data_IF_524404635803
#
_entry.id   IF_524404635803
#
_cell.length_a   1.000
_cell.length_b   1.000
_cell.length_c   1.000
_cell.angle_alpha   90.00
_cell.angle_beta   90.00
_cell.angle_gamma   90.00
#
_symmetry.space_group_name_H-M   'P 1'
#
loop_
_entity.id
_entity.type
_entity.pdbx_description
1 polymer ?
#
# COMPACT_ATOMS: atom_id res chain seq x y z
N UNK A 1 -28.46 5.16 -99.40
CA UNK A 1 -29.47 6.03 -99.21
C UNK A 1 -29.47 6.30 -97.40
N UNK A 2 -28.43 7.19 -97.13
CA UNK A 2 -28.21 7.64 -95.50
C UNK A 2 -28.38 9.08 -95.22
N UNK A 3 -29.28 9.90 -96.13
CA UNK A 3 -29.21 11.15 -96.41
C UNK A 3 -30.06 11.91 -95.96
N UNK A 4 -31.01 12.03 -95.29
CA UNK A 4 -32.42 12.40 -94.46
C UNK A 4 -32.81 12.30 -93.14
N UNK A 5 -31.53 12.42 -92.12
CA UNK A 5 -31.62 12.56 -90.72
C UNK A 5 -31.12 14.16 -90.23
N UNK A 6 -30.96 15.17 -91.25
CA UNK A 6 -30.35 16.82 -91.06
C UNK A 6 -31.30 17.60 -91.33
N UNK A 7 -32.04 17.36 -90.50
CA UNK A 7 -33.77 18.74 -90.67
C UNK A 7 -32.88 19.62 -89.56
N UNK A 8 -32.54 21.02 -89.70
CA UNK A 8 -32.38 21.78 -88.04
C UNK A 8 -33.62 21.93 -87.67
N UNK A 9 -33.23 21.77 -86.11
CA UNK A 9 -34.01 21.97 -85.20
C UNK A 9 -34.49 23.35 -85.50
N UNK A 10 -35.95 24.25 -85.65
CA UNK A 10 -35.77 25.29 -85.38
C UNK A 10 -35.04 26.49 -84.46
N UNK A 11 -33.84 27.57 -84.71
CA UNK A 11 -33.22 27.95 -83.75
C UNK A 11 -33.71 28.13 -82.30
N UNK A 12 -34.60 28.82 -82.21
CA UNK A 12 -35.55 28.87 -81.24
C UNK A 12 -35.34 28.18 -80.15
N UNK A 13 -36.20 26.55 -80.50
CA UNK A 13 -36.16 25.57 -80.12
C UNK A 13 -34.97 24.79 -79.56
N UNK A 14 -33.83 25.01 -80.08
CA UNK A 14 -32.41 24.64 -79.79
C UNK A 14 -32.24 25.66 -78.29
N UNK A 15 -32.27 26.74 -78.90
CA UNK A 15 -32.22 27.89 -77.74
C UNK A 15 -33.06 27.36 -76.24
N UNK A 16 -34.19 27.61 -76.53
CA UNK A 16 -34.80 26.91 -75.80
C UNK A 16 -34.34 25.56 -74.54
N UNK A 17 -33.81 24.57 -75.75
CA UNK A 17 -33.20 23.34 -74.81
C UNK A 17 -31.87 23.53 -74.43
N UNK A 18 -31.20 24.54 -74.60
CA UNK A 18 -29.87 25.29 -74.36
C UNK A 18 -30.17 25.58 -72.85
N UNK A 19 -31.16 26.77 -72.83
CA UNK A 19 -31.41 27.64 -71.64
C UNK A 19 -32.55 26.65 -70.52
N UNK A 20 -32.80 25.58 -70.52
CA UNK A 20 -33.38 24.71 -69.84
C UNK A 20 -32.09 23.33 -69.18
N UNK A 21 -31.14 23.54 -70.22
CA UNK A 21 -29.96 22.87 -69.34
C UNK A 21 -29.52 23.40 -68.67
N UNK A 22 -28.69 24.81 -68.97
CA UNK A 22 -28.29 25.61 -68.27
C UNK A 22 -28.78 25.98 -67.05
N UNK A 23 -29.74 25.74 -67.22
CA UNK A 23 -30.81 26.44 -65.55
C UNK A 23 -30.90 25.06 -64.97
N UNK A 24 -30.72 23.74 -65.35
CA UNK A 24 -30.87 22.72 -64.61
C UNK A 24 -29.87 22.21 -64.47
N UNK A 25 -28.54 22.90 -64.71
CA UNK A 25 -26.96 22.63 -64.34
C UNK A 25 -26.30 23.54 -63.18
N UNK A 26 -27.26 24.71 -63.63
CA UNK A 26 -27.20 25.71 -62.87
C UNK A 26 -27.98 25.57 -61.43
N UNK A 27 -29.30 25.04 -61.42
CA UNK A 27 -29.80 24.60 -59.99
C UNK A 27 -29.31 23.14 -59.15
N UNK A 28 -28.56 22.14 -60.20
CA UNK A 28 -28.06 21.22 -59.80
C UNK A 28 -26.87 21.59 -58.83
N UNK A 29 -25.97 22.52 -59.85
CA UNK A 29 -24.81 22.68 -58.50
C UNK A 29 -24.91 23.48 -57.37
N UNK A 30 -26.11 24.28 -57.59
CA UNK A 30 -26.30 25.30 -56.28
C UNK A 30 -26.97 24.20 -55.11
N UNK A 31 -27.59 23.36 -55.15
CA UNK A 31 -28.22 22.08 -54.86
C UNK A 31 -27.41 21.54 -54.10
N UNK A 32 -26.51 20.91 -54.84
CA UNK A 32 -25.30 20.31 -54.37
C UNK A 32 -24.13 21.00 -53.34
N UNK A 33 -23.84 22.34 -53.57
CA UNK A 33 -23.22 22.71 -52.89
C UNK A 33 -23.79 23.32 -51.66
N UNK A 34 -25.28 23.72 -51.58
CA UNK A 34 -25.81 23.37 -50.29
C UNK A 34 -25.99 22.62 -49.33
N UNK A 35 -25.82 21.62 -50.09
CA UNK A 35 -25.74 19.57 -49.89
C UNK A 35 -24.85 19.32 -48.82
N UNK A 36 -23.60 19.99 -49.65
CA UNK A 36 -22.41 19.49 -49.18
C UNK A 36 -22.21 20.72 -48.29
N UNK A 37 -22.34 21.49 -48.04
CA UNK A 37 -22.06 22.88 -46.46
C UNK A 37 -23.36 22.28 -45.46
N UNK A 38 -24.51 22.12 -45.94
CA UNK A 38 -25.43 21.63 -44.58
C UNK A 38 -24.46 20.13 -44.34
N UNK A 39 -24.35 19.32 -44.92
CA UNK A 39 -23.48 18.07 -44.33
C UNK A 39 -22.58 18.37 -43.59
N UNK A 40 -21.53 19.05 -44.30
CA UNK A 40 -20.20 19.54 -43.71
C UNK A 40 -20.79 20.37 -41.97
N UNK A 41 -21.82 21.19 -41.80
CA UNK A 41 -22.40 21.98 -40.66
C UNK A 41 -22.78 21.21 -39.40
N UNK A 42 -23.16 20.23 -40.02
CA UNK A 42 -23.94 18.80 -39.13
C UNK A 42 -22.90 17.82 -38.76
N UNK A 43 -22.28 18.15 -39.30
CA UNK A 43 -20.86 17.11 -39.45
C UNK A 43 -19.54 17.77 -38.54
N UNK A 44 -19.77 19.33 -38.51
CA UNK A 44 -18.79 20.06 -37.24
C UNK A 44 -19.64 20.08 -35.97
N UNK A 45 -20.54 20.20 -35.81
CA UNK A 45 -21.91 20.21 -34.76
C UNK A 45 -21.29 18.68 -34.58
N UNK A 46 -21.46 17.55 -34.41
CA UNK A 46 -21.85 16.52 -34.24
C UNK A 46 -20.44 16.02 -33.23
N UNK A 47 -19.25 16.66 -33.86
CA UNK A 47 -18.23 16.76 -33.65
C UNK A 47 -17.56 17.32 -32.36
N UNK A 48 -18.11 18.65 -32.97
CA UNK A 48 -18.13 19.43 -31.68
C UNK A 48 -19.05 18.46 -30.31
N UNK A 49 -19.93 18.47 -30.49
CA UNK A 49 -20.56 17.65 -29.22
C UNK A 49 -20.17 16.27 -28.45
N UNK A 50 -19.48 15.79 -29.84
CA UNK A 50 -18.69 14.35 -28.96
C UNK A 50 -17.25 15.05 -28.40
N UNK A 51 -16.67 16.04 -29.04
CA UNK A 51 -15.66 16.39 -28.51
C UNK A 51 -15.83 16.49 -26.93
N UNK A 52 -17.23 17.77 -27.21
CA UNK A 52 -17.51 18.23 -25.67
C UNK A 52 -17.96 17.25 -24.15
N UNK A 53 -18.58 16.16 -25.39
CA UNK A 53 -19.41 14.51 -24.15
C UNK A 53 -17.86 14.18 -23.70
N UNK A 54 -16.76 13.96 -24.51
CA UNK A 54 -15.56 13.43 -24.13
C UNK A 54 -14.52 14.52 -22.79
N UNK A 55 -15.16 15.26 -23.60
CA UNK A 55 -14.05 16.38 -22.10
C UNK A 55 -14.70 16.30 -21.07
N UNK A 56 -16.03 16.37 -20.59
CA UNK A 56 -17.04 16.24 -19.72
C UNK A 56 -16.83 14.90 -18.72
N UNK A 57 -16.93 13.82 -19.52
CA UNK A 57 -16.61 12.38 -19.16
C UNK A 57 -14.73 12.22 -18.50
N UNK A 58 -14.29 13.18 -19.62
CA UNK A 58 -12.57 12.73 -18.67
C UNK A 58 -12.66 13.95 -17.33
N UNK A 59 -13.59 15.46 -17.60
CA UNK A 59 -13.39 15.92 -16.04
C UNK A 59 -14.20 15.08 -15.12
N UNK A 60 -15.16 14.68 -15.12
CA UNK A 60 -15.80 14.06 -14.64
C UNK A 60 -15.05 12.50 -13.99
N UNK A 61 -14.26 11.65 -14.42
CA UNK A 61 -13.76 10.80 -14.42
C UNK A 61 -11.98 11.41 -13.78
N UNK A 62 -11.62 12.31 -13.82
CA UNK A 62 -10.65 13.19 -12.81
C UNK A 62 -11.28 13.63 -11.61
N UNK A 63 -12.50 14.10 -11.28
CA UNK A 63 -12.64 14.55 -10.46
C UNK A 63 -13.21 13.42 -9.45
N UNK A 64 -14.00 12.25 -9.83
CA UNK A 64 -14.03 10.87 -9.31
C UNK A 64 -12.39 10.70 -8.55
N UNK A 65 -11.57 10.18 -9.22
CA UNK A 65 -10.31 10.01 -8.79
C UNK A 65 -9.73 11.02 -8.25
N UNK A 66 -10.16 11.93 -8.32
CA UNK A 66 -9.37 13.42 -7.19
C UNK A 66 -10.18 13.05 -6.23
N UNK A 67 -11.12 12.66 -5.84
CA UNK A 67 -12.10 12.26 -4.76
C UNK A 67 -11.47 10.97 -3.57
N UNK A 68 -10.97 9.79 -4.77
CA UNK A 68 -10.62 8.32 -4.73
C UNK A 68 -9.64 8.70 -3.78
N UNK A 69 -8.53 9.35 -4.53
CA UNK A 69 -6.99 10.37 -3.59
C UNK A 69 -7.13 10.59 -2.67
N UNK A 70 -7.94 11.38 -2.31
CA UNK A 70 -8.11 12.38 -1.13
C UNK A 70 -8.63 11.47 0.04
N UNK A 71 -9.60 10.72 -0.33
CA UNK A 71 -10.05 9.70 0.64
C UNK A 71 -8.86 8.60 1.25
N UNK A 72 -8.29 8.33 0.33
CA UNK A 72 -6.98 7.43 0.84
C UNK A 72 -6.06 8.09 1.55
N UNK A 73 -5.72 9.51 1.02
CA UNK A 73 -4.54 10.33 1.94
C UNK A 73 -5.42 10.31 3.02
N UNK A 74 -6.65 10.85 3.45
CA UNK A 74 -7.30 10.75 4.54
C UNK A 74 -7.31 9.67 5.24
N UNK A 75 -7.70 8.59 4.90
CA UNK A 75 -6.97 7.14 5.80
C UNK A 75 -6.00 6.73 5.93
N UNK A 76 -5.04 6.99 5.26
CA UNK A 76 -3.40 6.71 5.46
C UNK A 76 -2.97 7.87 6.58
N UNK A 77 -3.53 9.37 6.66
CA UNK A 77 -3.53 9.65 7.66
C UNK A 77 -3.59 9.21 9.03
N UNK A 78 -5.03 9.22 8.99
CA UNK A 78 -5.68 8.64 9.81
C UNK A 78 -4.80 7.63 10.57
N UNK A 79 -4.31 6.20 10.20
CA UNK A 79 -3.73 5.54 10.31
C UNK A 79 -2.10 5.28 10.96
N UNK A 80 -1.77 6.60 10.19
CA UNK A 80 -0.15 7.05 10.58
C UNK A 80 -0.57 7.99 11.86
N UNK A 81 -1.61 8.58 12.39
CA UNK A 81 -1.65 9.48 13.66
C UNK A 81 -2.10 8.23 14.68
N UNK A 82 -2.63 7.42 14.51
CA UNK A 82 -2.72 6.04 15.72
C UNK A 82 -1.99 5.54 15.89
N UNK A 83 -0.99 5.06 14.64
CA UNK A 83 0.07 4.01 14.85
C UNK A 83 1.40 5.41 15.52
N UNK A 84 1.70 6.17 15.11
CA UNK A 84 2.30 7.07 16.11
C UNK A 84 2.12 7.39 17.55
N UNK A 85 0.65 7.56 18.04
CA UNK A 85 0.22 7.66 19.23
C UNK A 85 0.42 6.08 20.04
N UNK A 86 -0.20 5.46 19.58
CA UNK A 86 0.59 4.32 19.90
C UNK A 86 1.92 3.80 20.50
N UNK A 87 2.80 4.16 19.17
CA UNK A 87 4.30 3.87 19.45
C UNK A 87 4.50 4.99 20.94
N UNK A 88 4.16 6.35 21.01
CA UNK A 88 4.67 7.14 21.91
C UNK A 88 3.80 6.55 23.31
N UNK A 89 2.95 6.44 23.52
CA UNK A 89 2.31 5.36 24.27
C UNK A 89 3.16 4.42 24.86
N UNK A 90 3.57 3.46 23.82
CA UNK A 90 4.15 2.19 24.64
C UNK A 90 5.82 2.98 24.62
N UNK A 91 6.40 3.63 24.02
CA UNK A 91 7.52 4.46 24.90
C UNK A 91 7.57 4.85 26.18
N UNK A 92 6.78 5.22 26.17
CA UNK A 92 6.56 5.88 27.92
C UNK A 92 6.21 5.42 28.59
N UNK A 93 5.44 3.84 28.44
CA UNK A 93 5.29 3.23 28.90
C UNK A 93 6.73 2.26 29.74
N UNK A 94 7.66 2.29 28.16
CA UNK A 94 8.65 1.88 28.70
C UNK A 94 9.95 2.16 29.49
N UNK A 95 9.71 3.75 29.46
CA UNK A 95 10.84 4.54 30.39
C UNK A 95 10.56 4.44 31.73
N UNK A 96 9.26 3.82 32.26
CA UNK A 96 8.71 4.18 33.38
C UNK A 96 8.97 2.66 34.12
N UNK A 97 9.02 1.15 32.85
CA UNK A 97 9.62 -0.01 33.46
C UNK A 97 10.91 0.04 33.44
N UNK A 98 11.84 0.46 32.48
CA UNK A 98 13.62 0.80 32.84
C UNK A 98 13.71 1.20 34.20
N UNK A 99 13.06 2.70 34.84
CA UNK A 99 13.22 3.13 36.01
C UNK A 99 12.99 2.08 37.10
N UNK A 100 12.23 1.30 36.80
CA UNK A 100 11.58 0.12 38.73
C UNK A 100 11.82 -0.94 37.84
N UNK A 101 12.76 -0.97 37.01
CA UNK A 101 13.73 -2.84 36.98
C UNK A 101 14.62 -2.72 38.23
N UNK A 102 15.75 -1.77 38.53
CA UNK A 102 16.19 -1.87 39.63
C UNK A 102 15.86 -1.92 40.96
N UNK A 103 14.95 -1.30 41.24
CA UNK A 103 14.21 -1.16 42.58
C UNK A 103 13.53 -3.03 43.22
N UNK A 104 12.81 -3.46 41.77
CA UNK A 104 12.50 -4.87 41.86
C UNK A 104 13.05 -5.91 41.89
N UNK A 105 14.06 -5.95 40.90
CA UNK A 105 15.48 -6.85 41.07
C UNK A 105 16.48 -6.96 42.13
N UNK A 106 16.58 -6.22 43.11
CA UNK A 106 17.48 -5.68 44.44
C UNK A 106 16.98 -6.14 45.36
N UNK A 107 15.46 -5.76 45.93
CA UNK A 107 15.08 -5.56 47.45
C UNK A 107 13.73 -6.50 46.97
N UNK A 108 13.50 -7.15 47.99
CA UNK A 108 12.04 -8.14 48.65
C UNK A 108 11.43 -7.60 49.83
N UNK A 109 10.52 -7.66 50.01
CA UNK A 109 9.59 -7.89 51.47
C UNK A 109 9.32 -9.15 51.82
N UNK A 110 10.23 -9.69 52.80
CA UNK A 110 9.91 -10.93 53.27
C UNK A 110 8.72 -11.37 54.03
N UNK A 111 8.13 -10.23 54.29
CA UNK A 111 6.72 -10.31 55.33
C UNK A 111 5.88 -8.64 54.95
N UNK A 112 4.94 -8.31 55.15
CA UNK A 112 3.70 -7.42 54.88
C UNK A 112 4.24 -6.07 55.97
N UNK A 113 4.77 -6.24 56.69
CA UNK A 113 5.46 -5.75 57.63
C UNK A 113 6.66 -5.45 57.97
N UNK A 114 7.41 -6.39 57.03
CA UNK A 114 9.18 -6.56 57.46
C UNK A 114 9.87 -5.32 57.06
N UNK A 115 11.18 -5.32 56.76
CA UNK A 115 12.08 -4.12 56.53
C UNK A 115 12.49 -4.66 55.04
N UNK A 116 12.59 -4.01 53.94
CA UNK A 116 13.21 -4.54 52.64
C UNK A 116 14.62 -5.29 52.84
N UNK A 117 14.37 -6.31 52.26
CA UNK A 117 15.50 -7.13 52.41
C UNK A 117 16.57 -7.33 51.38
N UNK A 118 17.81 -7.31 50.82
CA UNK A 118 18.57 -8.06 49.27
C UNK A 118 17.86 -9.74 49.01
N UNK A 119 16.95 -9.46 47.58
CA UNK A 119 16.95 -10.61 46.90
C UNK A 119 18.53 -11.63 46.94
N UNK A 120 17.38 -12.59 47.50
CA UNK A 120 18.48 -13.75 47.31
C UNK A 120 18.88 -14.16 45.86
N UNK A 121 20.33 -14.97 46.00
CA UNK A 121 20.71 -14.73 44.05
C UNK A 121 19.93 -15.50 43.52
N UNK A 122 19.68 -15.43 42.21
CA UNK A 122 18.50 -16.05 41.64
C UNK A 122 19.68 -16.53 40.07
N UNK A 123 19.61 -18.06 40.08
CA UNK A 123 20.36 -18.77 39.67
C UNK A 123 19.62 -19.13 38.04
N UNK A 124 19.49 -19.04 36.54
CA UNK A 124 19.68 -19.40 35.71
C UNK A 124 20.51 -19.86 35.18
N UNK A 125 20.40 -21.10 35.24
CA UNK A 125 21.31 -22.17 34.67
C UNK A 125 21.11 -22.27 33.31
N UNK A 126 22.55 -22.99 32.38
CA UNK A 126 22.99 -22.34 30.83
C UNK A 126 21.43 -23.59 30.07
N UNK A 127 21.09 -24.45 31.03
CA UNK A 127 19.85 -25.50 29.99
C UNK A 127 18.71 -24.53 30.09
N UNK A 128 18.40 -23.39 31.04
CA UNK A 128 17.11 -23.02 31.68
C UNK A 128 17.06 -22.00 30.32
N UNK A 129 18.48 -21.12 30.11
CA UNK A 129 18.32 -20.28 29.29
C UNK A 129 17.90 -20.98 27.65
N UNK A 130 19.00 -22.07 27.90
CA UNK A 130 18.49 -22.74 26.22
C UNK A 130 17.05 -23.13 26.12
N UNK A 131 16.39 -23.61 26.89
CA UNK A 131 15.04 -23.71 26.58
C UNK A 131 13.87 -22.93 26.73
N UNK A 132 14.63 -21.71 27.13
CA UNK A 132 13.43 -20.35 27.49
C UNK A 132 13.80 -19.44 25.54
N UNK A 133 15.50 -19.37 25.05
CA UNK A 133 15.48 -19.07 24.03
C UNK A 133 14.61 -20.59 22.64
N UNK A 134 14.75 -21.37 22.62
CA UNK A 134 13.90 -22.51 21.69
C UNK A 134 12.64 -22.19 22.13
N UNK A 135 12.05 -21.84 23.15
CA UNK A 135 10.44 -21.56 23.16
C UNK A 135 9.87 -20.22 22.73
N UNK A 136 10.98 -19.07 22.13
CA UNK A 136 10.71 -18.23 21.87
C UNK A 136 10.77 -18.36 20.29
N UNK A 137 10.89 -19.57 19.82
CA UNK A 137 11.12 -19.96 18.70
C UNK A 137 12.58 -19.86 17.93
N UNK A 138 13.58 -19.62 18.42
CA UNK A 138 14.93 -19.76 18.11
C UNK A 138 14.74 -21.54 17.39
N UNK A 139 15.41 -21.65 16.30
CA UNK A 139 15.44 -23.11 15.56
C UNK A 139 16.77 -23.50 16.79
N UNK A 140 16.56 -25.15 16.82
CA UNK A 140 18.08 -25.32 17.69
C UNK A 140 19.18 -25.03 16.95
N UNK A 141 20.09 -23.79 18.21
CA UNK A 141 21.02 -23.43 17.33
C UNK A 141 22.43 -24.40 17.33
N UNK A 142 23.08 -24.54 16.53
CA UNK A 142 23.97 -25.61 15.31
C UNK A 142 24.78 -26.17 16.57
N UNK A 143 24.75 -27.63 17.43
CA UNK A 143 25.09 -28.33 17.67
C UNK A 143 27.02 -28.83 17.21
N UNK A 144 27.88 -27.99 18.03
CA UNK A 144 29.27 -28.51 17.64
C UNK A 144 29.26 -29.48 16.88
N UNK A 145 29.19 -29.38 15.61
CA UNK A 145 29.88 -30.38 14.53
C UNK A 145 29.84 -29.53 12.78
N UNK A 146 31.01 -29.09 13.01
CA UNK A 146 31.50 -28.05 11.49
C UNK A 146 30.75 -28.11 10.53
N UNK A 147 31.07 -26.89 10.11
CA UNK A 147 30.88 -26.29 8.72
C UNK A 147 30.39 -25.24 8.66
N UNK A 148 31.93 -24.23 8.12
CA UNK A 148 32.06 -23.10 7.60
C UNK A 148 30.97 -22.20 6.77
N UNK A 149 30.64 -21.05 8.07
CA UNK A 149 30.49 -20.04 7.55
C UNK A 149 30.14 -19.03 8.45
N UNK A 150 31.39 -18.34 9.11
CA UNK A 150 31.28 -17.06 10.16
C UNK A 150 30.32 -15.75 9.79
N UNK A 151 29.19 -15.39 10.54
CA UNK A 151 28.65 -14.58 10.57
C UNK A 151 27.86 -14.51 12.01
N UNK A 152 27.85 -13.46 12.55
CA UNK A 152 27.62 -12.51 13.74
C UNK A 152 27.18 -13.63 15.05
N UNK A 153 28.51 -13.39 15.37
CA UNK A 153 28.43 -13.93 17.18
C UNK A 153 28.95 -15.51 16.95
N UNK A 154 30.29 -15.57 17.32
CA UNK A 154 30.54 -17.22 17.94
C UNK A 154 29.36 -17.42 19.50
N UNK A 155 28.26 -18.09 19.02
CA UNK A 155 27.17 -18.31 19.89
C UNK A 155 28.21 -19.75 20.95
N UNK A 156 28.90 -19.77 22.12
CA UNK A 156 29.06 -20.96 22.54
C UNK A 156 28.25 -21.83 22.52
N UNK A 157 28.61 -23.05 21.51
CA UNK A 157 27.10 -24.41 21.66
C UNK A 157 26.53 -24.46 22.96
N UNK A 158 25.56 -24.06 23.26
CA UNK A 158 24.28 -24.36 24.14
C UNK A 158 24.46 -25.51 24.57
N UNK A 159 25.33 -26.32 25.88
CA UNK A 159 24.90 -27.51 26.46
C UNK A 159 23.32 -28.49 25.78
N UNK A 160 24.55 -29.71 25.68
CA UNK A 160 23.47 -30.54 25.28
C UNK A 160 22.28 -30.74 26.80
N UNK A 161 20.93 -31.07 25.91
CA UNK A 161 19.63 -31.77 27.15
C UNK A 161 20.16 -32.82 27.88
N UNK A 162 20.60 -32.67 29.17
CA UNK A 162 20.83 -33.97 30.12
C UNK A 162 22.41 -33.78 30.33
N UNK A 163 23.13 -32.88 29.93
CA UNK A 163 24.81 -32.66 29.85
C UNK A 163 24.49 -31.82 31.48
N UNK A 164 26.04 -32.48 32.40
CA UNK A 164 26.34 -31.63 33.63
C UNK A 164 26.53 -30.02 33.64
N UNK A 165 26.72 -29.43 31.85
CA UNK A 165 27.65 -28.57 31.70
C UNK A 165 25.76 -27.20 31.75
N UNK A 166 24.40 -28.37 31.36
CA UNK A 166 23.47 -27.09 31.02
C UNK A 166 22.91 -27.05 32.95
N UNK A 167 23.46 -27.50 33.93
CA UNK A 167 23.34 -26.91 35.31
C UNK A 167 24.15 -25.81 35.59
N UNK A 168 25.28 -25.30 34.83
CA UNK A 168 26.19 -24.34 35.48
C UNK A 168 25.46 -22.94 34.83
N UNK A 169 25.90 -22.28 35.99
CA UNK A 169 24.88 -20.87 36.38
C UNK A 169 25.12 -20.05 34.95
N UNK A 170 24.29 -19.73 33.99
CA UNK A 170 24.60 -18.96 32.76
C UNK A 170 25.15 -17.45 32.59
N UNK A 171 25.70 -17.19 33.76
CA UNK A 171 25.49 -15.09 34.26
C UNK A 171 24.40 -14.72 33.62
N UNK A 172 23.18 -15.13 33.60
CA UNK A 172 21.91 -14.39 32.94
C UNK A 172 21.63 -13.79 33.85
N UNK A 173 20.87 -12.50 34.57
CA UNK A 173 20.44 -12.33 35.88
C UNK A 173 18.65 -11.97 35.82
N UNK A 174 18.13 -12.05 36.75
CA UNK A 174 16.55 -11.36 36.54
C UNK A 174 16.40 -10.35 35.84
N UNK A 175 17.11 -9.27 35.77
CA UNK A 175 17.21 -7.93 35.35
C UNK A 175 17.29 -7.85 33.74
N UNK A 176 18.21 -8.78 33.28
CA UNK A 176 17.67 -9.26 31.77
C UNK A 176 16.94 -10.02 31.47
N UNK A 177 16.22 -11.09 32.14
CA UNK A 177 14.68 -11.50 31.76
C UNK A 177 14.58 -10.01 31.55
N UNK A 178 14.07 -9.72 32.11
CA UNK A 178 12.88 -8.30 32.18
C UNK A 178 13.18 -7.56 31.26
N UNK A 179 14.27 -7.11 30.84
CA UNK A 179 15.09 -6.20 30.11
C UNK A 179 14.22 -6.73 28.75
N UNK A 180 15.26 -8.23 28.42
CA UNK A 180 14.36 -8.95 27.23
C UNK A 180 12.56 -8.58 27.12
N UNK A 181 12.27 -8.86 28.05
CA UNK A 181 10.86 -8.93 28.56
C UNK A 181 10.14 -7.95 27.81
N UNK A 182 10.57 -6.59 28.05
CA UNK A 182 10.28 -5.21 27.82
C UNK A 182 10.32 -5.17 26.13
N UNK A 183 11.69 -5.66 25.71
CA UNK A 183 12.12 -5.22 24.24
C UNK A 183 10.68 -6.15 23.25
N UNK A 184 10.77 -7.53 23.70
CA UNK A 184 9.59 -8.41 23.28
C UNK A 184 8.03 -7.71 23.41
N UNK A 185 8.21 -7.88 24.19
CA UNK A 185 6.78 -6.68 24.64
C UNK A 185 6.53 -5.45 23.82
N UNK A 186 7.65 -5.15 23.58
CA UNK A 186 7.46 -3.98 22.25
C UNK A 186 7.22 -4.21 20.59
N UNK A 187 7.98 -5.03 20.43
CA UNK A 187 7.99 -6.08 19.16
C UNK A 187 6.39 -6.59 19.19
N UNK A 188 6.41 -6.74 20.03
CA UNK A 188 4.88 -7.65 19.81
C UNK A 188 3.49 -6.65 19.67
N UNK A 189 3.76 -5.90 20.85
CA UNK A 189 2.78 -4.69 20.58
C UNK A 189 2.90 -3.49 19.22
N UNK A 190 4.02 -3.53 19.02
CA UNK A 190 4.80 -2.91 18.02
C UNK A 190 3.92 -3.38 16.73
N UNK A 191 3.61 -4.71 16.25
CA UNK A 191 3.24 -5.53 15.16
C UNK A 191 1.47 -5.56 15.50
N UNK A 192 1.01 -5.88 17.09
CA UNK A 192 -0.32 -5.76 17.23
C UNK A 192 -0.72 -3.94 16.62
N UNK A 193 0.13 -3.14 16.43
CA UNK A 193 -0.52 -1.94 16.30
C UNK A 193 -0.45 -1.78 15.04
N UNK A 194 0.10 -2.13 14.40
CA UNK A 194 0.60 -1.97 12.71
C UNK A 194 -1.11 -2.85 11.89
N UNK A 195 -1.35 -4.25 12.73
CA UNK A 195 -2.19 -5.53 12.55
C UNK A 195 -3.33 -4.20 12.70
N UNK A 196 -3.95 -3.83 13.81
CA UNK A 196 -4.72 -3.36 14.18
C UNK A 196 -5.01 -1.72 13.11
N UNK A 197 -4.06 -1.12 12.70
CA UNK A 197 -4.08 -0.07 11.78
C UNK A 197 -4.43 -0.66 10.43
N UNK A 198 -3.83 -1.94 10.32
CA UNK A 198 -3.77 -2.52 8.69
C UNK A 198 -4.96 -3.18 8.40
N UNK A 199 -6.03 -4.06 9.62
CA UNK A 199 -6.85 -4.44 9.77
C UNK A 199 -8.27 -3.73 10.05
N UNK A 200 -8.12 -2.26 10.15
CA UNK A 200 -9.73 -1.65 10.16
C UNK A 200 -9.94 -1.43 8.64
N UNK A 201 -10.46 -2.57 7.95
CA UNK A 201 -11.62 -2.81 7.33
C UNK A 201 -12.67 -1.85 7.54
N UNK A 202 -13.29 -0.62 6.55
CA UNK A 202 -14.28 -0.24 6.59
C UNK A 202 -15.25 -0.61 7.67
#
# INVERSE_FOLDING_TARGET
MLDRLSTPLPSGLVLGLLACLVSAAASAGIAYGFGFRHAEALGKTDLAELKQAHADQRAAATEENLNRLQQQIDRANQVDQVLQKTKQQLAEAQDLLKERIPNVTTVYLPAPAAKPAPIPHCVFTAGWVRDFNLALGGAPLPSASGGTNASLHDAAAWPAPGAAQELLESGVTPADILAFAQDYGRWALGIRAQLIAFQRKD
#
